data_IF_299649059559
#
_entry.id   IF_299649059559
#
_cell.length_a   1.000
_cell.length_b   1.000
_cell.length_c   1.000
_cell.angle_alpha   90.00
_cell.angle_beta   90.00
_cell.angle_gamma   90.00
#
_symmetry.space_group_name_H-M   'P 1'
#
loop_
_entity.id
_entity.type
_entity.pdbx_description
1 polymer ?
#
# COMPACT_ATOMS: atom_id res chain seq x y z
N UNK A 1 -0.19 -19.64 -13.87
CA UNK A 1 -0.40 -18.99 -12.44
C UNK A 1 -1.45 -17.83 -12.09
N UNK A 2 -2.41 -17.92 -11.07
CA UNK A 2 -2.96 -16.77 -10.88
C UNK A 2 -2.55 -15.87 -10.17
N UNK A 3 -2.42 -14.26 -10.63
CA UNK A 3 -2.24 -13.47 -9.34
C UNK A 3 -2.61 -12.53 -9.02
N UNK A 4 -2.51 -11.66 -8.11
CA UNK A 4 -3.07 -10.65 -7.39
C UNK A 4 -2.11 -9.24 -7.18
N UNK A 5 -2.87 -8.10 -6.75
CA UNK A 5 -2.02 -7.45 -6.72
C UNK A 5 -1.84 -6.92 -5.43
N UNK A 6 -0.75 -6.71 -4.69
CA UNK A 6 -0.21 -5.84 -3.54
C UNK A 6 -0.10 -4.67 -3.67
N UNK A 7 -0.09 -3.80 -2.32
CA UNK A 7 0.67 -2.96 -2.90
C UNK A 7 0.78 -2.33 -0.92
N UNK A 8 1.58 -1.72 -0.84
CA UNK A 8 1.86 -0.76 0.76
C UNK A 8 2.01 0.93 0.38
N UNK A 9 1.48 1.30 1.16
CA UNK A 9 1.69 2.74 1.24
C UNK A 9 2.38 3.14 3.16
N UNK A 10 3.18 4.21 3.24
CA UNK A 10 3.51 4.50 4.17
C UNK A 10 3.36 6.49 4.31
N UNK A 11 3.55 6.50 5.39
CA UNK A 11 2.58 8.26 5.81
C UNK A 11 3.57 8.28 7.19
N UNK A 12 4.01 9.13 7.24
CA UNK A 12 4.18 9.98 8.99
C UNK A 12 3.49 11.06 8.96
N UNK A 13 3.34 10.63 9.80
CA UNK A 13 1.77 11.34 10.62
C UNK A 13 2.26 12.60 11.59
N UNK A 14 1.37 13.88 11.34
CA UNK A 14 1.76 15.05 12.21
C UNK A 14 2.20 15.18 13.60
N UNK A 15 1.18 13.95 14.26
CA UNK A 15 1.72 13.68 16.08
C UNK A 15 0.93 12.25 16.18
N UNK A 16 0.89 12.32 17.90
CA UNK A 16 0.60 10.70 18.28
C UNK A 16 -1.17 10.49 18.06
N UNK A 17 -1.46 9.65 18.01
CA UNK A 17 -3.11 9.45 17.49
C UNK A 17 -3.92 9.76 18.17
N UNK A 18 -3.68 9.49 19.50
CA UNK A 18 -4.35 10.59 20.34
C UNK A 18 -4.63 11.93 20.21
N UNK A 19 -3.77 12.85 19.92
CA UNK A 19 -4.04 13.88 19.74
C UNK A 19 -4.45 14.74 18.91
N UNK A 20 -5.20 16.33 19.20
CA UNK A 20 -6.51 16.72 18.21
C UNK A 20 -6.03 16.85 16.98
N UNK A 21 -4.46 16.88 16.53
CA UNK A 21 -4.48 17.32 15.11
C UNK A 21 -4.68 15.91 14.57
N UNK A 22 -4.59 14.37 15.26
CA UNK A 22 -5.18 13.19 14.16
C UNK A 22 -6.41 13.06 15.00
N UNK A 23 -7.33 13.37 15.38
CA UNK A 23 -8.94 12.85 15.80
C UNK A 23 -9.43 12.43 14.88
N UNK A 24 -9.45 13.36 13.97
CA UNK A 24 -10.46 13.24 12.90
C UNK A 24 -9.87 11.71 11.73
N UNK A 25 -8.75 11.68 11.59
CA UNK A 25 -7.97 10.62 11.57
C UNK A 25 -8.11 9.35 11.84
N UNK A 26 -7.92 9.35 12.98
CA UNK A 26 -8.46 8.30 14.24
C UNK A 26 -9.40 7.91 13.69
N UNK A 27 -10.80 8.54 14.23
CA UNK A 27 -11.87 8.55 13.99
C UNK A 27 -12.51 7.67 12.64
N UNK A 28 -11.72 7.83 11.68
CA UNK A 28 -12.12 7.42 10.40
C UNK A 28 -11.50 5.72 9.71
N UNK A 29 -10.28 5.59 10.36
CA UNK A 29 -9.69 4.34 10.19
C UNK A 29 -10.58 3.31 9.99
N UNK A 30 -11.17 2.92 10.86
CA UNK A 30 -12.29 1.75 10.93
C UNK A 30 -13.29 2.16 9.95
N UNK A 31 -13.91 3.10 9.33
CA UNK A 31 -15.05 3.28 8.21
C UNK A 31 -14.10 3.21 7.11
N UNK A 32 -12.66 3.44 6.91
CA UNK A 32 -11.86 3.50 5.69
C UNK A 32 -11.81 2.33 5.46
N UNK A 33 -11.36 1.49 6.55
CA UNK A 33 -11.08 -0.30 6.51
C UNK A 33 -12.01 -0.83 6.20
N UNK A 34 -13.17 -0.91 6.70
CA UNK A 34 -14.06 -1.04 5.80
C UNK A 34 -14.51 -1.37 4.54
N UNK A 35 -14.68 -0.32 4.26
CA UNK A 35 -14.87 0.90 3.00
C UNK A 35 -14.38 0.01 1.81
N UNK A 36 -12.37 -0.43 2.26
CA UNK A 36 -11.88 -1.56 1.18
C UNK A 36 -12.33 -2.60 1.44
N UNK A 37 -12.33 -3.17 2.66
CA UNK A 37 -13.31 -4.14 3.21
C UNK A 37 -14.33 -5.55 2.53
N UNK A 38 -15.49 -3.90 1.84
CA UNK A 38 -16.67 -3.95 1.36
C UNK A 38 -16.20 -3.93 -0.31
N UNK A 39 -15.05 -3.04 -0.86
CA UNK A 39 -15.19 -3.10 -2.04
C UNK A 39 -14.93 -4.49 -2.87
N UNK A 40 -15.37 -3.84 -4.36
CA UNK A 40 -14.91 -5.21 -5.16
C UNK A 40 -13.76 -5.31 -5.68
N UNK A 41 -13.29 -7.08 -5.58
CA UNK A 41 -12.06 -6.52 -5.50
C UNK A 41 -11.17 -6.75 -4.50
N UNK A 42 -11.22 -6.75 -3.30
CA UNK A 42 -10.11 -6.34 -1.88
C UNK A 42 -10.54 -7.99 -1.74
N UNK A 43 -9.13 -8.32 -1.43
CA UNK A 43 -8.67 -10.10 -1.31
C UNK A 43 -8.35 -9.75 0.71
N UNK A 44 -7.32 -8.95 0.76
CA UNK A 44 -6.43 -9.01 2.13
C UNK A 44 -6.32 -7.75 2.73
N UNK A 45 -6.01 -7.10 3.94
CA UNK A 45 -5.38 -5.86 4.47
C UNK A 45 -4.45 -6.45 5.76
N UNK A 46 -3.23 -6.08 5.62
CA UNK A 46 -2.37 -6.10 6.96
C UNK A 46 -3.26 -5.63 7.88
N UNK A 47 -3.34 -6.13 8.95
CA UNK A 47 -3.72 -5.64 10.93
C UNK A 47 -2.89 -6.45 11.67
N UNK A 48 -2.73 -5.64 12.94
CA UNK A 48 -1.65 -5.65 13.69
C UNK A 48 -2.79 -6.84 15.07
N UNK A 49 -2.23 -7.00 15.82
CA UNK A 49 -3.33 -7.77 17.23
C UNK A 49 -4.26 -7.13 17.20
N UNK A 50 -3.90 -5.76 17.60
CA UNK A 50 -5.69 -4.82 17.41
C UNK A 50 -6.78 -4.41 16.60
N UNK A 51 -5.99 -4.49 15.15
CA UNK A 51 -6.88 -4.46 14.02
C UNK A 51 -6.51 -3.01 13.35
N UNK A 52 -5.47 -2.69 14.32
CA UNK A 52 -4.37 -1.01 13.64
C UNK A 52 -3.55 -1.51 13.16
N UNK A 53 -3.15 -1.13 11.66
CA UNK A 53 -2.27 -1.38 11.07
C UNK A 53 -0.91 -0.44 11.65
N UNK A 54 -0.78 0.16 12.51
CA UNK A 54 -0.12 1.22 13.51
C UNK A 54 1.23 0.73 14.25
N UNK A 55 0.87 -0.64 14.78
CA UNK A 55 1.97 -1.14 15.37
C UNK A 55 3.01 -2.36 14.81
N UNK A 56 3.02 -1.84 13.37
CA UNK A 56 4.11 -2.59 12.86
C UNK A 56 5.18 -1.65 12.67
N UNK A 57 6.02 -2.51 13.54
CA UNK A 57 7.68 -2.14 13.24
C UNK A 57 8.52 -2.37 12.23
N UNK A 58 7.93 -1.68 10.62
CA UNK A 58 8.68 -2.05 9.84
C UNK A 58 9.53 -0.94 9.24
N UNK A 59 9.77 0.17 10.19
CA UNK A 59 10.84 1.05 10.19
C UNK A 59 10.95 1.80 11.63
N UNK A 60 10.93 1.16 12.74
CA UNK A 60 11.08 1.39 13.85
C UNK A 60 11.03 3.12 14.32
N UNK A 61 9.91 3.35 13.76
CA UNK A 61 8.98 5.18 13.77
C UNK A 61 8.03 4.86 13.84
N UNK A 62 7.21 5.18 15.12
CA UNK A 62 5.99 5.08 15.44
C UNK A 62 5.40 6.48 14.85
N UNK A 63 5.85 7.13 14.11
CA UNK A 63 5.13 8.49 13.33
C UNK A 63 5.31 7.80 11.74
N UNK A 64 5.64 6.88 11.47
CA UNK A 64 5.32 5.84 10.17
C UNK A 64 4.38 5.02 10.40
N UNK A 65 3.11 5.22 9.78
CA UNK A 65 2.15 4.63 9.45
C UNK A 65 2.20 3.73 8.02
N UNK A 66 1.48 2.40 8.32
CA UNK A 66 1.95 1.39 6.85
C UNK A 66 0.34 1.03 6.92
N UNK A 67 0.43 1.28 5.55
CA UNK A 67 -0.72 0.38 5.20
C UNK A 67 -0.62 -0.34 3.79
N UNK A 68 -1.03 -1.72 3.93
CA UNK A 68 -0.54 -2.70 3.12
C UNK A 68 -2.02 -3.38 3.01
N UNK A 69 -2.26 -3.64 1.33
CA UNK A 69 -3.01 -4.36 1.26
C UNK A 69 -3.19 -5.59 -0.01
N UNK A 70 -4.15 -6.72 -0.47
CA UNK A 70 -4.30 -7.23 -1.62
C UNK A 70 -5.65 -7.19 -2.37
N UNK A 71 -5.54 -7.58 -3.52
CA UNK A 71 -6.50 -6.72 -4.20
C UNK A 71 -6.78 -7.75 -5.44
N UNK A 72 -7.75 -8.26 -6.60
CA UNK A 72 -7.55 -8.52 -7.44
C UNK A 72 -6.58 -7.78 -8.85
N UNK A 73 -6.90 -6.84 -8.75
CA UNK A 73 -6.07 -5.96 -9.61
C UNK A 73 -5.85 -4.76 -9.16
N UNK A 74 -5.23 -4.05 -10.57
CA UNK A 74 -4.80 -2.70 -10.49
C UNK A 74 -6.25 -1.52 -10.94
N UNK A 75 -7.12 -1.94 -11.70
CA UNK A 75 -8.19 -1.82 -11.91
C UNK A 75 -9.52 -1.63 -9.95
N UNK A 76 -9.34 -2.85 -9.73
CA UNK A 76 -10.43 -2.56 -8.48
C UNK A 76 -9.97 -2.17 -7.24
N UNK A 77 -8.47 -1.82 -7.39
CA UNK A 77 -7.77 -0.63 -6.53
C UNK A 77 -7.65 0.20 -6.89
N UNK A 78 -7.74 0.69 -8.21
CA UNK A 78 -8.04 2.24 -8.77
C UNK A 78 -8.98 2.80 -8.35
N UNK A 79 -10.50 1.56 -8.56
CA UNK A 79 -11.84 2.11 -8.28
C UNK A 79 -11.93 2.82 -6.75
N UNK A 80 -11.30 1.68 -5.67
CA UNK A 80 -11.21 2.03 -4.28
C UNK A 80 -10.49 3.17 -4.32
N UNK A 81 -9.42 3.46 -4.64
CA UNK A 81 -8.49 4.49 -4.20
C UNK A 81 -9.16 6.06 -4.89
N UNK A 82 -9.49 6.01 -5.92
CA UNK A 82 -10.45 7.17 -6.87
C UNK A 82 -11.30 7.11 -7.03
N UNK A 83 -12.57 6.61 -6.83
CA UNK A 83 -13.55 6.50 -6.86
C UNK A 83 -14.81 6.26 -6.18
N UNK A 84 -14.08 6.42 -4.51
CA UNK A 84 -14.85 6.06 -3.44
C UNK A 84 -14.65 7.27 -2.65
N UNK A 85 -15.49 7.49 -1.01
CA UNK A 85 -14.94 8.38 -0.30
C UNK A 85 -13.40 8.31 0.14
N UNK A 86 -12.32 7.39 0.17
CA UNK A 86 -11.30 7.40 -0.04
C UNK A 86 -10.85 8.47 -0.39
N UNK A 87 -11.12 8.98 -1.94
CA UNK A 87 -10.80 10.36 -2.17
C UNK A 87 -11.12 11.51 -1.45
N UNK A 88 -11.82 11.54 -0.73
CA UNK A 88 -11.65 12.65 0.12
C UNK A 88 -10.69 12.83 1.35
N UNK A 89 -10.23 11.81 1.89
CA UNK A 89 -8.95 11.43 2.68
C UNK A 89 -8.00 11.61 2.15
N UNK A 90 -7.69 11.30 0.60
CA UNK A 90 -6.45 11.94 -0.21
C UNK A 90 -6.30 13.13 0.04
N UNK A 91 -7.51 13.62 -0.92
CA UNK A 91 -7.54 15.35 -0.90
C UNK A 91 -6.99 16.09 0.16
N UNK A 92 -7.30 15.64 1.87
CA UNK A 92 -7.11 16.45 3.17
C UNK A 92 -5.79 15.84 3.87
N UNK A 93 -5.22 14.66 3.08
CA UNK A 93 -4.08 13.69 3.84
C UNK A 93 -3.06 14.61 4.57
N UNK A 94 -2.74 16.22 4.08
CA UNK A 94 -2.17 17.25 4.81
C UNK A 94 -2.58 17.68 5.79
N UNK A 95 -3.76 17.08 6.37
CA UNK A 95 -4.02 17.56 7.79
C UNK A 95 -3.58 16.82 9.02
N UNK A 96 -3.43 15.49 8.24
CA UNK A 96 -3.01 14.60 9.49
C UNK A 96 -1.46 13.81 8.67
N UNK A 97 -0.72 14.19 7.81
CA UNK A 97 0.61 13.59 7.08
C UNK A 97 1.27 14.70 6.60
N UNK A 98 2.92 14.73 7.19
CA UNK A 98 3.65 15.45 6.56
C UNK A 98 4.18 15.21 4.79
N UNK A 99 4.53 15.52 4.31
CA UNK A 99 4.92 15.20 2.87
C UNK A 99 6.62 14.55 3.13
N UNK A 100 6.21 13.26 2.56
CA UNK A 100 7.42 12.35 2.52
C UNK A 100 7.80 12.71 0.80
N UNK A 101 9.47 13.67 1.17
CA UNK A 101 10.07 13.25 -0.61
C UNK A 101 10.44 12.17 -1.42
N UNK A 102 10.47 11.00 -0.65
CA UNK A 102 11.22 9.86 -0.94
C UNK A 102 9.42 9.02 -1.50
N UNK A 103 9.77 7.77 -2.26
CA UNK A 103 8.85 7.23 -3.08
C UNK A 103 8.08 6.43 -1.34
N UNK A 104 6.62 6.39 -0.96
CA UNK A 104 6.09 6.44 -0.04
C UNK A 104 5.13 5.04 -0.41
N UNK A 105 5.03 4.49 -2.07
CA UNK A 105 4.11 3.95 -2.24
C UNK A 105 4.59 2.95 -3.55
N UNK A 106 4.22 1.64 -3.18
CA UNK A 106 4.51 0.64 -3.98
C UNK A 106 3.27 -0.67 -4.72
N UNK A 107 2.83 -0.82 -6.26
CA UNK A 107 2.55 -2.27 -6.22
C UNK A 107 3.42 -3.29 -6.96
N UNK A 108 2.70 -4.49 -7.14
CA UNK A 108 3.57 -5.12 -7.40
C UNK A 108 2.16 -6.86 -7.13
N UNK A 109 2.77 -7.60 -8.11
CA UNK A 109 2.32 -9.12 -8.26
C UNK A 109 2.65 -10.01 -7.21
N UNK A 110 1.52 -10.87 -6.63
CA UNK A 110 1.46 -11.67 -5.80
C UNK A 110 1.14 -13.08 -6.50
N UNK A 111 1.05 -14.12 -6.26
CA UNK A 111 0.44 -15.59 -6.42
C UNK A 111 -0.76 -15.28 -5.41
N UNK A 112 -1.77 -16.05 -6.76
CA UNK A 112 -3.06 -16.04 -5.87
C UNK A 112 -2.94 -16.48 -4.34
N UNK A 113 -3.60 -15.67 -3.08
CA UNK A 113 -3.75 -16.35 -1.53
C UNK A 113 -2.53 -15.88 -1.34
N UNK A 114 -1.38 -15.54 -1.77
CA UNK A 114 -0.43 -15.07 -0.73
C UNK A 114 -0.64 -14.02 0.08
N UNK A 115 -0.52 -13.45 1.50
CA UNK A 115 -0.26 -12.60 2.11
C UNK A 115 1.02 -11.81 2.08
N UNK A 116 1.35 -10.51 2.07
CA UNK A 116 2.77 -10.28 1.74
C UNK A 116 3.13 -10.12 3.09
N UNK A 117 4.39 -9.98 3.21
CA UNK A 117 5.05 -9.56 4.26
C UNK A 117 5.78 -7.88 4.58
N UNK A 118 5.49 -7.56 5.46
CA UNK A 118 6.19 -6.34 5.39
C UNK A 118 7.95 -5.95 5.54
N UNK A 119 8.57 -7.36 5.12
CA UNK A 119 9.85 -7.13 4.67
C UNK A 119 9.96 -6.72 3.16
N UNK A 120 9.04 -8.06 2.76
CA UNK A 120 8.53 -7.96 1.12
C UNK A 120 8.34 -6.66 0.69
N UNK A 121 7.60 -5.58 1.59
CA UNK A 121 7.13 -4.46 1.37
C UNK A 121 7.81 -3.32 1.01
N UNK A 122 9.47 -3.62 2.00
CA UNK A 122 10.26 -2.84 2.28
C UNK A 122 11.35 -2.91 1.28
N UNK A 123 11.17 -4.26 0.29
CA UNK A 123 12.02 -4.58 -0.38
C UNK A 123 11.23 -3.90 -1.91
N UNK A 124 10.70 -3.39 -1.80
CA UNK A 124 9.67 -3.16 -2.68
C UNK A 124 9.54 -1.28 -2.83
N UNK A 125 9.35 -1.15 -1.31
CA UNK A 125 9.57 0.39 -1.55
C UNK A 125 11.46 1.11 -1.56
N UNK A 126 11.91 0.30 -1.14
CA UNK A 126 13.52 0.18 -1.59
C UNK A 126 13.47 0.03 -2.87
N UNK A 127 13.02 -0.32 -4.02
CA UNK A 127 13.62 -0.95 -5.37
C UNK A 127 13.30 0.39 -6.41
N UNK A 128 11.85 0.60 -6.17
CA UNK A 128 11.10 1.50 -6.37
C UNK A 128 11.50 2.55 -6.22
N UNK A 129 12.11 2.99 -5.30
CA UNK A 129 13.09 4.23 -4.77
C UNK A 129 14.42 4.46 -5.93
N UNK A 130 15.05 3.21 -5.77
CA UNK A 130 16.44 3.58 -6.84
C UNK A 130 16.08 3.39 -8.26
N UNK A 131 14.98 2.71 -8.76
CA UNK A 131 15.27 1.89 -10.23
C UNK A 131 13.94 2.79 -10.85
N UNK A 132 13.03 3.71 -10.14
CA UNK A 132 11.69 3.76 -10.58
C UNK A 132 11.13 2.80 -11.12
N UNK A 133 9.86 3.07 -11.35
CA UNK A 133 8.80 2.32 -12.19
C UNK A 133 9.09 1.18 -13.00
N UNK A 134 8.64 0.18 -12.28
CA UNK A 134 9.58 -1.57 -12.94
C UNK A 134 8.20 -2.44 -12.93
N UNK A 135 8.19 -3.62 -13.76
CA UNK A 135 7.33 -4.75 -13.38
C UNK A 135 7.02 -5.33 -11.90
N UNK A 136 8.16 -5.03 -11.18
CA UNK A 136 8.80 -5.63 -9.90
C UNK A 136 8.57 -4.60 -9.03
N UNK A 137 8.26 -3.69 -9.03
CA UNK A 137 7.45 -2.78 -8.15
C UNK A 137 7.19 -0.92 -8.53
N UNK A 138 5.68 -0.49 -8.87
CA UNK A 138 5.32 0.25 -9.92
C UNK A 138 4.56 1.01 -8.75
N UNK A 139 4.04 2.58 -9.39
CA UNK A 139 3.14 3.34 -8.97
C UNK A 139 1.72 3.20 -9.87
N UNK A 140 0.80 3.91 -9.53
CA UNK A 140 -0.06 3.73 -10.66
C UNK A 140 -0.34 4.15 -11.97
N UNK A 141 0.57 5.34 -12.15
CA UNK A 141 1.36 5.79 -13.24
C UNK A 141 1.80 5.09 -14.47
N UNK A 142 2.32 3.64 -13.94
CA UNK A 142 2.96 2.68 -14.98
C UNK A 142 2.06 1.22 -14.78
N UNK A 143 0.73 1.18 -15.34
CA UNK A 143 0.25 -0.15 -15.44
C UNK A 143 0.93 -1.10 -15.47
N UNK A 144 1.62 -1.50 -15.06
CA UNK A 144 2.40 -3.25 -15.90
C UNK A 144 1.40 -4.24 -15.39
N UNK A 145 1.47 -5.67 -16.47
CA UNK A 145 0.25 -6.45 -16.33
C UNK A 145 1.32 -7.77 -15.92
N UNK A 146 0.16 -8.97 -15.23
CA UNK A 146 0.81 -9.81 -14.97
C UNK A 146 1.89 -10.56 -15.74
N UNK A 147 1.65 -10.61 -17.51
CA UNK A 147 2.51 -10.60 -18.23
C UNK A 147 4.18 -10.20 -18.04
N UNK A 148 4.38 -8.74 -17.86
CA UNK A 148 5.05 -7.53 -17.82
C UNK A 148 5.56 -8.43 -16.33
N UNK A 149 5.26 -8.57 -15.17
CA UNK A 149 6.09 -9.18 -14.21
C UNK A 149 6.40 -10.55 -14.29
N UNK A 150 5.56 -11.89 -14.91
CA UNK A 150 6.58 -12.70 -15.41
C UNK A 150 7.98 -13.07 -16.21
N UNK A 151 7.82 -11.86 -17.04
CA UNK A 151 8.78 -11.80 -18.07
C UNK A 151 10.19 -10.90 -17.59
N UNK A 152 9.89 -10.19 -16.16
CA UNK A 152 10.60 -9.28 -15.59
C UNK A 152 11.57 -10.80 -14.86
N UNK A 153 10.79 -11.69 -14.02
CA UNK A 153 11.20 -12.40 -13.35
C UNK A 153 12.36 -13.56 -13.98
N UNK A 154 11.73 -13.81 -15.12
CA UNK A 154 12.18 -14.80 -15.75
C UNK A 154 13.49 -14.15 -16.53
N UNK A 155 13.73 -12.81 -17.00
CA UNK A 155 14.93 -11.80 -17.20
C UNK A 155 15.77 -11.78 -16.21
N UNK A 156 15.37 -11.69 -14.67
CA UNK A 156 16.43 -11.02 -13.69
C UNK A 156 16.80 -12.51 -13.53
N UNK A 157 16.46 -14.07 -13.49
CA UNK A 157 16.63 -15.01 -12.83
C UNK A 157 17.73 -15.97 -13.98
N UNK A 158 17.68 -15.07 -15.40
CA UNK A 158 18.99 -15.87 -16.30
C UNK A 158 20.22 -14.59 -16.44
N UNK A 159 19.77 -13.26 -15.26
CA UNK A 159 21.27 -12.64 -15.14
C UNK A 159 21.73 -12.59 -13.98
N UNK A 160 21.18 -13.45 -12.89
CA UNK A 160 21.84 -14.02 -11.59
C UNK A 160 22.96 -15.43 -11.81
#
# INVERSE_FOLDING_TARGET
MNFELAQVNIGRILGPMDSDVMTDFAANIDYINGLAESSDGFVWRLKDENNNATDIKMFDDEFLLVNMSVWKNVDTLFEFTYRTMHTEFLKRRKEWFSKLDQMHYALWYVPTGHKPTTAEAKERLEYIEQNGDTPFAFGFKNRFSVEDYVAFKLNDSINQ
#
